data_IF_768248494917
#
_entry.id   IF_768248494917
#
_cell.length_a   1.000
_cell.length_b   1.000
_cell.length_c   1.000
_cell.angle_alpha   90.00
_cell.angle_beta   90.00
_cell.angle_gamma   90.00
#
_symmetry.space_group_name_H-M   'P 1'
#
loop_
_entity.id
_entity.type
_entity.pdbx_description
1 polymer ?
#
# COMPACT_ATOMS: atom_id res chain seq x y z
N UNK A 1 22.17 10.76 -5.61
CA UNK A 1 23.60 10.56 -5.86
C UNK A 1 23.59 11.63 -7.03
N UNK A 2 24.80 12.27 -7.40
CA UNK A 2 24.75 14.14 -7.98
C UNK A 2 26.05 14.10 -8.83
N UNK A 3 26.10 14.00 -9.96
CA UNK A 3 27.36 14.20 -10.48
C UNK A 3 27.29 13.41 -11.96
N UNK A 4 28.68 13.00 -11.89
CA UNK A 4 28.34 12.10 -13.82
C UNK A 4 28.06 10.45 -12.80
N UNK A 5 26.73 10.30 -13.06
CA UNK A 5 26.19 8.81 -12.45
C UNK A 5 26.25 8.22 -13.76
N UNK A 6 26.23 6.82 -13.56
CA UNK A 6 25.74 5.93 -14.86
C UNK A 6 25.36 4.80 -13.96
N UNK A 7 24.02 4.10 -14.42
CA UNK A 7 23.07 3.14 -14.55
C UNK A 7 23.90 2.11 -15.37
N UNK A 8 24.07 1.02 -14.73
CA UNK A 8 24.82 -0.12 -15.86
C UNK A 8 24.08 -1.44 -15.53
N UNK A 9 22.78 -1.66 -15.88
CA UNK A 9 21.56 -2.65 -15.87
C UNK A 9 22.50 -4.23 -15.94
N UNK A 10 23.63 -4.10 -17.00
CA UNK A 10 24.27 -5.56 -17.42
C UNK A 10 25.24 -5.84 -16.05
N UNK A 11 25.48 -4.76 -15.60
CA UNK A 11 26.57 -5.36 -14.37
C UNK A 11 26.07 -5.37 -12.92
N UNK A 12 24.42 -4.74 -12.92
CA UNK A 12 23.87 -4.71 -11.56
C UNK A 12 24.61 -3.41 -10.69
N UNK A 13 24.89 -2.21 -11.23
CA UNK A 13 25.29 -1.46 -10.63
C UNK A 13 25.26 0.02 -10.66
N UNK A 14 25.56 0.82 -9.99
CA UNK A 14 25.43 2.36 -10.41
C UNK A 14 26.68 3.18 -10.08
N UNK A 15 27.28 3.49 -10.84
CA UNK A 15 28.61 4.45 -10.82
C UNK A 15 28.43 5.88 -10.73
N UNK A 16 29.01 6.03 -9.71
CA UNK A 16 29.51 7.38 -9.43
C UNK A 16 30.85 8.18 -9.80
N UNK A 17 30.93 9.02 -10.44
CA UNK A 17 32.30 9.62 -10.58
C UNK A 17 32.97 10.74 -9.60
N UNK A 18 33.56 10.13 -8.80
CA UNK A 18 33.98 11.05 -7.73
C UNK A 18 35.73 11.06 -7.44
N UNK A 19 36.14 12.58 -8.03
CA UNK A 19 37.55 12.89 -7.94
C UNK A 19 38.29 12.59 -6.75
N UNK A 20 37.64 12.74 -5.70
CA UNK A 20 38.19 12.98 -4.25
C UNK A 20 37.72 11.72 -3.20
N UNK A 21 37.06 10.86 -3.68
CA UNK A 21 36.21 10.11 -2.44
C UNK A 21 36.63 8.48 -3.34
N UNK A 22 37.69 7.61 -2.42
CA UNK A 22 37.74 6.55 -3.10
C UNK A 22 37.63 5.33 -2.30
N UNK A 23 37.08 6.01 -0.90
CA UNK A 23 36.55 4.66 -0.24
C UNK A 23 34.95 4.17 -0.59
N UNK A 24 34.51 4.10 -1.59
CA UNK A 24 32.87 3.42 -1.38
C UNK A 24 33.13 2.14 -2.18
N UNK A 25 33.96 0.76 -2.10
CA UNK A 25 34.22 -0.23 -2.84
C UNK A 25 33.25 -0.97 -2.04
N UNK A 26 32.16 -1.74 -3.12
CA UNK A 26 31.47 -2.53 -2.96
C UNK A 26 30.27 -2.32 -1.84
N UNK A 27 29.71 -1.00 -1.22
CA UNK A 27 28.53 -0.76 -1.10
C UNK A 27 27.49 -1.51 -2.04
N UNK A 28 26.43 -2.73 -1.42
CA UNK A 28 25.02 -3.16 -2.34
C UNK A 28 24.07 -2.53 -1.07
N UNK A 29 23.44 -2.10 -2.52
CA UNK A 29 21.85 -1.61 -1.95
C UNK A 29 21.00 -2.70 -2.15
N UNK A 30 19.23 -3.14 -1.51
CA UNK A 30 18.23 -3.51 -2.16
C UNK A 30 17.51 -2.24 -2.24
N UNK A 31 17.14 -1.94 -3.81
CA UNK A 31 16.51 -0.74 -3.92
C UNK A 31 14.82 -1.19 -3.54
N UNK A 32 14.35 -1.57 -3.16
CA UNK A 32 13.10 -2.14 -2.19
C UNK A 32 12.92 -1.06 -1.21
N UNK A 33 11.70 -0.57 -0.85
CA UNK A 33 11.57 0.77 0.43
C UNK A 33 11.31 -0.17 1.97
N UNK A 34 11.10 -1.56 1.96
CA UNK A 34 11.29 -2.60 3.07
C UNK A 34 12.24 -2.87 3.39
N UNK A 35 12.85 -2.72 4.66
CA UNK A 35 13.85 -3.48 5.19
C UNK A 35 13.56 -4.72 5.91
N UNK A 36 13.20 -5.57 5.96
CA UNK A 36 12.90 -6.85 6.72
C UNK A 36 13.57 -7.81 6.27
N UNK A 37 13.76 -8.92 7.60
CA UNK A 37 15.02 -10.10 7.53
C UNK A 37 15.07 -11.02 6.21
N UNK A 38 13.37 -11.05 5.59
CA UNK A 38 13.25 -12.40 4.78
C UNK A 38 12.99 -12.12 3.33
N UNK A 39 13.38 -10.24 3.26
CA UNK A 39 13.48 -9.91 1.82
C UNK A 39 14.82 -10.09 1.30
N UNK A 40 15.95 -10.45 1.74
CA UNK A 40 17.19 -10.51 1.18
C UNK A 40 17.02 -11.61 0.28
N UNK A 41 16.68 -12.46 0.19
CA UNK A 41 16.14 -13.53 -1.15
C UNK A 41 14.97 -13.21 -1.85
N UNK A 42 14.38 -12.14 -1.79
CA UNK A 42 12.99 -12.08 -2.61
C UNK A 42 13.99 -10.84 -3.43
N UNK A 43 14.58 -9.54 -3.43
CA UNK A 43 14.76 -8.66 -3.77
C UNK A 43 16.26 -8.70 -4.01
N UNK A 44 16.54 -8.29 -5.36
CA UNK A 44 18.17 -7.63 -6.07
C UNK A 44 18.62 -7.08 -5.62
N UNK A 45 19.94 -7.24 -5.08
CA UNK A 45 21.08 -6.16 -4.66
C UNK A 45 21.61 -5.26 -6.05
N UNK A 46 21.34 -4.01 -6.04
CA UNK A 46 22.66 -2.85 -6.85
C UNK A 46 23.90 -2.48 -6.21
N UNK A 47 24.63 -2.64 -6.81
CA UNK A 47 26.25 -2.05 -6.64
C UNK A 47 26.36 -0.85 -6.75
N UNK A 48 26.96 0.15 -5.71
CA UNK A 48 27.53 1.21 -5.69
C UNK A 48 28.62 1.09 -6.00
N UNK A 49 28.99 2.28 -6.75
CA UNK A 49 30.53 1.63 -7.44
C UNK A 49 30.92 3.10 -7.75
N UNK A 50 32.40 3.66 -7.01
CA UNK A 50 32.98 4.67 -7.55
C UNK A 50 34.20 4.68 -8.12
N UNK A 51 34.05 5.64 -9.03
CA UNK A 51 35.66 5.71 -10.42
C UNK A 51 35.99 7.15 -10.06
N UNK A 52 37.63 7.37 -9.86
CA UNK A 52 38.22 8.70 -9.65
C UNK A 52 37.84 9.45 -11.07
N UNK A 53 38.20 8.60 -12.65
CA UNK A 53 37.62 9.75 -13.47
C UNK A 53 36.89 8.97 -14.31
N UNK A 54 36.02 9.81 -15.29
CA UNK A 54 35.10 9.28 -16.08
C UNK A 54 35.77 8.14 -17.24
N UNK A 55 36.63 8.33 -17.45
CA UNK A 55 37.33 7.60 -18.94
C UNK A 55 37.00 5.93 -17.86
N UNK A 56 37.05 5.76 -16.35
CA UNK A 56 37.21 4.71 -16.05
C UNK A 56 36.08 3.90 -15.74
N UNK A 57 34.65 4.91 -15.94
CA UNK A 57 33.76 3.86 -15.84
C UNK A 57 33.07 3.76 -17.59
N UNK A 58 31.89 2.23 -17.80
CA UNK A 58 31.83 2.65 -19.13
C UNK A 58 31.08 3.18 -19.65
N UNK A 59 30.84 3.38 -21.25
CA UNK A 59 30.85 4.41 -22.13
C UNK A 59 29.69 4.49 -21.94
N UNK A 60 28.87 5.53 -22.46
CA UNK A 60 27.19 6.07 -22.05
C UNK A 60 26.57 5.92 -23.24
N UNK A 61 25.86 4.17 -23.64
CA UNK A 61 25.02 4.03 -24.32
C UNK A 61 24.10 5.19 -24.67
N UNK A 62 23.46 5.68 -23.85
CA UNK A 62 22.41 6.87 -23.83
C UNK A 62 22.77 7.54 -22.53
N UNK A 63 22.21 9.10 -23.05
CA UNK A 63 22.57 10.20 -21.93
C UNK A 63 21.35 10.83 -22.29
N UNK A 64 20.54 10.75 -20.52
CA UNK A 64 19.50 11.45 -20.37
C UNK A 64 19.50 13.05 -20.01
N UNK A 65 20.86 13.95 -19.96
CA UNK A 65 20.91 15.18 -19.76
C UNK A 65 20.49 15.74 -18.14
N UNK A 66 19.56 16.43 -17.70
CA UNK A 66 19.22 17.11 -16.99
C UNK A 66 17.76 16.33 -16.12
N UNK A 67 17.55 15.45 -16.72
CA UNK A 67 16.42 14.61 -16.56
C UNK A 67 16.87 13.60 -15.12
N UNK A 68 16.31 13.45 -13.91
CA UNK A 68 16.51 12.48 -12.88
C UNK A 68 16.06 11.15 -13.08
N UNK A 69 17.04 10.58 -12.60
CA UNK A 69 16.44 8.92 -12.59
C UNK A 69 16.13 8.28 -11.19
N UNK A 70 14.77 7.38 -11.03
CA UNK A 70 14.82 6.52 -10.29
C UNK A 70 15.07 4.84 -10.23
N UNK A 71 16.18 4.72 -9.60
CA UNK A 71 16.00 3.06 -9.59
C UNK A 71 15.29 2.22 -8.70
N UNK A 72 14.42 1.51 -8.46
CA UNK A 72 13.87 0.47 -7.63
C UNK A 72 13.27 -1.02 -8.42
N UNK A 73 13.04 -1.19 -6.58
CA UNK A 73 12.45 -2.88 -7.15
C UNK A 73 11.18 -3.16 -7.00
N UNK A 74 10.98 -4.31 -7.68
CA UNK A 74 9.22 -4.66 -7.91
C UNK A 74 9.35 -6.02 -7.38
N UNK A 75 10.15 -6.60 -6.63
CA UNK A 75 10.31 -7.82 -5.79
C UNK A 75 9.69 -7.84 -4.28
N UNK A 76 10.20 -8.38 -4.14
CA UNK A 76 9.80 -8.63 -2.41
C UNK A 76 8.31 -9.39 -2.01
N UNK A 77 7.53 -8.53 -1.43
CA UNK A 77 5.96 -8.74 -1.16
C UNK A 77 4.79 -8.28 -2.19
N UNK A 78 5.47 -7.56 -3.24
CA UNK A 78 4.59 -7.49 -4.84
C UNK A 78 4.04 -8.37 -5.21
N UNK A 79 2.84 -8.18 -5.37
CA UNK A 79 1.68 -9.00 -5.92
C UNK A 79 0.71 -8.86 -4.45
N UNK A 80 1.05 -8.59 -3.83
CA UNK A 80 -0.07 -8.06 -2.29
C UNK A 80 -0.96 -6.98 -2.71
N UNK A 81 -1.87 -6.33 -2.54
CA UNK A 81 -2.25 -5.44 -2.77
C UNK A 81 -1.68 -4.27 -1.70
N UNK A 82 -1.62 -4.91 -0.44
CA UNK A 82 -1.37 -3.69 0.76
C UNK A 82 0.24 -3.67 0.33
N UNK A 83 1.19 -4.58 0.18
CA UNK A 83 2.45 -4.37 -0.17
C UNK A 83 2.98 -2.96 -1.69
N UNK A 84 2.09 -4.28 -2.82
CA UNK A 84 1.99 -2.74 -4.04
C UNK A 84 2.17 -1.57 -3.31
N UNK A 85 0.91 -1.06 -2.59
CA UNK A 85 0.79 0.35 -2.18
C UNK A 85 2.01 0.83 -1.15
N UNK A 86 1.86 0.33 0.38
CA UNK A 86 2.48 0.24 1.26
C UNK A 86 4.32 0.44 0.46
N UNK A 87 4.99 -0.57 -0.03
CA UNK A 87 6.17 -0.77 -0.46
C UNK A 87 6.68 0.11 -1.49
N UNK A 88 6.14 0.41 -2.31
CA UNK A 88 6.29 0.74 -3.79
C UNK A 88 5.62 2.08 -4.08
N UNK A 89 3.91 1.98 -4.34
CA UNK A 89 3.56 3.14 -5.08
C UNK A 89 3.66 4.64 -3.95
N UNK A 90 3.25 4.23 -2.84
CA UNK A 90 3.41 5.47 -1.63
C UNK A 90 4.66 5.92 -1.79
N UNK A 91 5.77 4.81 -1.45
CA UNK A 91 6.92 5.77 -1.53
C UNK A 91 7.16 6.13 -2.86
N UNK A 92 7.43 5.59 -4.10
CA UNK A 92 7.46 5.85 -5.45
C UNK A 92 6.82 7.61 -5.58
N UNK A 93 5.75 7.94 -5.36
CA UNK A 93 5.18 9.02 -5.37
C UNK A 93 5.50 10.11 -3.87
N UNK A 94 6.25 9.64 -3.21
CA UNK A 94 6.98 10.63 -2.03
C UNK A 94 7.98 10.67 -2.40
N UNK A 95 9.06 10.05 -2.99
CA UNK A 95 10.45 10.14 -4.01
C UNK A 95 10.59 10.69 -5.06
N UNK A 96 9.60 10.48 -6.26
CA UNK A 96 9.19 11.08 -7.58
C UNK A 96 8.92 12.09 -7.83
N UNK A 97 6.99 12.06 -7.57
CA UNK A 97 6.03 13.56 -7.46
C UNK A 97 6.67 14.89 -7.56
N UNK A 98 7.72 15.23 -7.17
CA UNK A 98 8.51 16.81 -6.89
C UNK A 98 9.00 17.02 -8.39
N UNK A 99 9.29 15.70 -9.31
CA UNK A 99 9.94 15.96 -10.54
C UNK A 99 8.92 16.67 -11.40
N UNK A 100 7.32 16.19 -11.39
CA UNK A 100 6.30 16.58 -12.00
C UNK A 100 6.39 15.78 -13.76
N UNK A 101 6.83 14.52 -13.22
CA UNK A 101 6.78 13.52 -14.63
C UNK A 101 7.92 13.64 -14.95
N UNK A 102 8.74 14.78 -15.08
CA UNK A 102 10.41 14.61 -15.42
C UNK A 102 11.35 13.72 -14.71
N UNK A 103 11.22 12.45 -14.79
CA UNK A 103 12.21 11.52 -14.02
C UNK A 103 11.75 10.07 -15.14
N UNK A 104 12.78 9.48 -15.16
CA UNK A 104 13.13 7.85 -15.61
C UNK A 104 13.20 7.33 -14.31
N UNK A 105 12.31 5.71 -14.90
CA UNK A 105 12.50 5.20 -14.14
C UNK A 105 13.09 4.07 -14.15
N UNK A 106 14.02 2.86 -13.59
CA UNK A 106 14.25 2.04 -13.61
C UNK A 106 13.87 0.76 -12.59
N UNK A 107 13.65 -0.32 -13.02
CA UNK A 107 12.41 -1.29 -12.15
C UNK A 107 13.40 -2.60 -12.26
N UNK A 108 14.07 -2.86 -11.11
CA UNK A 108 14.64 -4.14 -10.65
C UNK A 108 13.96 -5.39 -10.29
N UNK A 109 13.77 -6.64 -10.36
CA UNK A 109 13.22 -7.50 -10.02
C UNK A 109 11.85 -7.31 -10.78
N UNK A 110 11.89 -6.98 -12.39
CA UNK A 110 10.98 -6.53 -13.23
C UNK A 110 10.08 -7.72 -13.25
N UNK A 111 8.89 -6.96 -12.93
CA UNK A 111 7.27 -7.83 -13.50
C UNK A 111 6.45 -7.23 -14.40
N UNK A 112 6.48 -7.79 -15.44
CA UNK A 112 5.69 -7.01 -16.91
C UNK A 112 4.10 -7.12 -16.39
N UNK A 113 3.61 -7.54 -15.18
CA UNK A 113 2.06 -7.60 -15.22
C UNK A 113 2.05 -6.48 -13.97
N UNK A 114 2.63 -6.48 -13.46
CA UNK A 114 2.68 -5.26 -12.23
C UNK A 114 3.23 -3.71 -12.95
N UNK A 115 3.66 -3.77 -13.88
CA UNK A 115 3.99 -2.58 -14.42
C UNK A 115 2.32 -2.05 -15.34
N UNK A 116 1.64 -3.20 -16.27
CA UNK A 116 0.85 -3.18 -16.76
C UNK A 116 -0.61 -2.76 -15.66
N UNK A 117 -0.66 -3.78 -14.83
CA UNK A 117 -1.78 -2.97 -13.58
C UNK A 117 -1.57 -1.46 -13.24
N UNK A 118 -0.13 -1.13 -13.15
CA UNK A 118 -0.52 0.05 -12.48
C UNK A 118 0.33 1.39 -13.38
N UNK A 119 0.11 0.67 -14.58
CA UNK A 119 0.54 1.35 -15.78
C UNK A 119 -0.32 3.24 -15.26
N UNK A 120 -1.19 3.36 -15.05
CA UNK A 120 -2.16 4.58 -15.17
C UNK A 120 -1.75 5.19 -13.69
N UNK A 121 -1.26 4.84 -12.87
CA UNK A 121 -0.25 5.53 -11.59
C UNK A 121 0.95 5.84 -12.77
N UNK A 122 1.43 5.09 -12.57
CA UNK A 122 3.03 5.57 -13.23
C UNK A 122 3.11 6.23 -14.42
N UNK A 123 2.20 6.40 -15.35
CA UNK A 123 2.38 7.53 -16.48
C UNK A 123 1.59 8.82 -15.88
N UNK A 124 1.48 8.89 -14.45
CA UNK A 124 1.27 10.81 -13.83
C UNK A 124 2.27 10.85 -12.79
N UNK A 125 3.34 9.80 -12.75
CA UNK A 125 4.24 9.98 -11.95
C UNK A 125 5.89 10.29 -13.08
N UNK A 126 5.19 9.58 -13.95
CA UNK A 126 6.85 9.84 -15.10
C UNK A 126 6.12 9.72 -16.46
N UNK A 127 6.65 10.49 -17.29
CA UNK A 127 6.26 11.08 -18.90
C UNK A 127 7.14 9.60 -19.97
N UNK A 128 8.05 8.97 -19.24
CA UNK A 128 8.84 8.67 -20.00
C UNK A 128 8.32 6.76 -19.54
N UNK A 129 8.93 5.87 -20.46
CA UNK A 129 8.74 4.66 -20.83
C UNK A 129 9.36 3.78 -19.37
N UNK A 130 9.19 2.49 -18.68
CA UNK A 130 9.81 2.33 -17.52
C UNK A 130 10.95 1.22 -18.59
N UNK A 131 11.95 1.84 -17.75
CA UNK A 131 13.26 0.48 -17.79
C UNK A 131 13.29 -0.39 -17.65
N UNK A 132 13.00 -1.47 -18.06
CA UNK A 132 13.31 -3.34 -17.74
C UNK A 132 15.05 -2.90 -16.95
N UNK A 133 15.51 -2.74 -15.85
CA UNK A 133 16.42 -3.21 -15.20
C UNK A 133 17.28 -4.44 -15.51
N UNK A 134 16.39 -5.52 -15.33
CA UNK A 134 16.85 -6.96 -15.17
C UNK A 134 17.07 -7.31 -16.59
N UNK A 135 17.01 -6.85 -17.64
CA UNK A 135 16.85 -7.64 -19.52
C UNK A 135 17.42 -6.21 -20.14
N UNK A 136 18.27 -4.65 -19.31
CA UNK A 136 18.98 -4.17 -20.32
C UNK A 136 20.38 -3.94 -19.96
N UNK A 137 20.84 -3.97 -21.22
CA UNK A 137 22.47 -3.96 -21.15
C UNK A 137 22.93 -2.27 -21.47
N UNK A 138 22.39 -1.79 -21.26
CA UNK A 138 22.91 -0.23 -21.88
C UNK A 138 23.46 0.27 -20.88
N UNK A 139 24.10 1.55 -21.35
CA UNK A 139 24.65 2.30 -19.85
C UNK A 139 23.89 3.40 -20.06
N UNK A 140 23.43 3.84 -19.05
CA UNK A 140 22.72 5.05 -18.78
C UNK A 140 23.08 5.94 -17.90
N UNK A 141 23.16 7.36 -18.78
CA UNK A 141 24.30 8.11 -17.91
C UNK A 141 23.01 9.44 -17.61
N UNK A 142 23.21 10.03 -16.38
CA UNK A 142 22.67 10.74 -15.32
C UNK A 142 23.29 11.83 -15.31
N UNK A 143 22.84 13.22 -14.46
CA UNK A 143 23.02 13.91 -13.81
C UNK A 143 22.60 14.04 -11.97
N UNK A 144 21.26 13.22 -12.11
CA UNK A 144 20.93 12.96 -10.80
C UNK A 144 20.12 11.41 -10.33
N UNK A 145 21.04 10.77 -9.66
CA UNK A 145 19.95 9.66 -9.25
C UNK A 145 19.89 8.81 -8.27
N UNK A 146 18.20 8.86 -7.91
CA UNK A 146 18.12 8.08 -6.89
C UNK A 146 18.38 6.32 -6.64
N UNK A 147 18.96 5.96 -5.88
CA UNK A 147 18.61 4.54 -5.42
C UNK A 147 17.65 4.19 -4.84
N UNK A 148 16.50 3.07 -4.74
CA UNK A 148 15.77 3.14 -3.38
C UNK A 148 14.74 3.76 -3.72
N UNK A 149 13.65 4.03 -2.37
CA UNK A 149 12.26 4.64 -2.38
C UNK A 149 12.35 5.27 -0.93
N UNK A 150 11.97 6.58 -0.89
CA UNK A 150 11.85 6.83 0.26
C UNK A 150 10.33 6.57 0.99
N UNK A 151 10.71 5.53 2.37
CA UNK A 151 9.23 5.17 2.71
C UNK A 151 9.17 5.89 4.39
N UNK A 152 8.07 5.85 5.27
CA UNK A 152 7.47 6.20 6.26
C UNK A 152 7.17 5.24 6.65
N UNK A 153 6.04 4.98 7.32
CA UNK A 153 5.70 3.70 7.47
C UNK A 153 4.24 3.26 6.48
N UNK A 154 3.76 2.08 6.78
CA UNK A 154 2.74 1.50 6.11
C UNK A 154 1.62 2.48 6.06
N UNK A 155 1.18 2.58 4.32
CA UNK A 155 0.42 3.27 4.36
C UNK A 155 -0.45 5.09 4.22
N UNK A 156 0.84 5.49 5.16
CA UNK A 156 0.88 6.62 5.42
C UNK A 156 1.93 7.83 5.03
N UNK A 157 2.06 8.76 5.05
CA UNK A 157 3.23 10.17 4.90
C UNK A 157 3.05 10.86 5.66
N UNK A 158 3.77 10.85 6.21
CA UNK A 158 3.92 12.26 7.50
C UNK A 158 5.08 13.33 6.88
N UNK A 159 4.79 14.77 7.60
CA UNK A 159 5.65 15.58 7.58
C UNK A 159 6.68 14.97 8.01
N UNK A 160 7.93 15.81 7.57
CA UNK A 160 9.34 15.34 7.93
C UNK A 160 10.37 15.92 6.98
N UNK A 161 11.72 16.48 8.21
CA UNK A 161 12.00 17.97 7.46
C UNK A 161 13.33 17.06 6.28
N UNK A 162 13.63 16.09 6.68
CA UNK A 162 14.51 15.66 5.74
C UNK A 162 14.13 14.63 4.72
N UNK A 163 13.10 13.96 4.87
CA UNK A 163 12.42 12.63 4.03
C UNK A 163 11.60 13.07 2.96
N UNK A 164 10.85 14.47 3.90
CA UNK A 164 9.44 14.85 3.30
C UNK A 164 9.57 16.20 3.39
N UNK A 165 10.56 16.94 2.34
CA UNK A 165 10.22 18.50 2.50
C UNK A 165 9.47 19.09 2.25
N UNK A 166 8.60 18.62 0.55
CA UNK A 166 7.74 19.40 0.30
C UNK A 166 6.79 19.04 0.53
N UNK A 167 5.96 18.34 1.96
CA UNK A 167 5.06 18.54 2.44
C UNK A 167 4.17 17.30 1.94
N UNK A 168 4.42 16.64 1.06
CA UNK A 168 3.42 15.47 0.48
C UNK A 168 2.71 14.88 1.56
N UNK A 169 1.26 14.39 1.02
CA UNK A 169 0.70 13.80 2.10
C UNK A 169 0.00 12.86 1.27
N UNK A 170 -1.34 11.77 2.25
CA UNK A 170 -1.90 11.23 2.01
C UNK A 170 -2.98 11.18 1.13
N UNK A 171 -3.59 12.72 1.12
CA UNK A 171 -4.72 13.56 0.50
C UNK A 171 -4.16 13.70 -1.27
N UNK A 172 -2.89 14.28 -0.74
CA UNK A 172 -2.28 14.35 -2.26
C UNK A 172 -2.11 13.02 -3.15
N UNK A 173 -1.49 12.29 -2.63
CA UNK A 173 -1.20 10.59 -3.11
C UNK A 173 -2.86 9.92 -3.78
N UNK A 174 -3.60 10.06 -2.45
CA UNK A 174 -5.40 9.69 -2.97
C UNK A 174 -5.38 10.74 -4.28
N UNK A 175 -5.70 12.06 -4.31
CA UNK A 175 -5.58 13.04 -5.57
C UNK A 175 -4.88 12.62 -6.83
N UNK A 176 -3.81 11.84 -6.53
CA UNK A 176 -2.93 11.23 -7.75
C UNK A 176 -4.01 10.06 -8.26
N UNK A 177 -4.21 9.27 -7.45
CA UNK A 177 -5.10 7.72 -8.00
C UNK A 177 -6.57 8.32 -8.45
N UNK A 178 -6.71 9.20 -7.75
CA UNK A 178 -8.42 9.36 -8.14
C UNK A 178 -8.26 10.08 -9.90
N UNK A 179 -6.95 10.74 -9.67
CA UNK A 179 -6.79 11.31 -11.89
C UNK A 179 -6.64 10.50 -12.55
N UNK A 180 -5.63 9.27 -12.11
CA UNK A 180 -5.17 8.39 -12.78
C UNK A 180 -5.84 7.29 -12.89
N UNK A 181 -7.57 6.77 -12.70
CA UNK A 181 -8.43 5.94 -12.79
C UNK A 181 -9.84 6.60 -13.44
N UNK A 182 -9.41 7.91 -12.67
CA UNK A 182 -10.86 9.04 -13.49
C UNK A 182 -12.05 8.78 -12.46
N UNK A 183 -11.67 8.81 -10.72
CA UNK A 183 -12.56 8.43 -9.81
C UNK A 183 -13.30 10.09 -9.66
N UNK A 184 -14.79 10.18 -10.17
CA UNK A 184 -15.05 11.72 -10.49
C UNK A 184 -15.52 11.89 -8.43
N UNK A 185 -16.11 11.27 -8.02
CA UNK A 185 -16.67 11.59 -6.30
C UNK A 185 -15.95 11.48 -5.00
N UNK A 186 -16.19 13.33 -4.77
CA UNK A 186 -15.06 13.68 -4.13
C UNK A 186 -15.47 13.43 -2.76
N UNK A 187 -16.37 13.66 -2.25
CA UNK A 187 -17.16 13.88 -1.07
C UNK A 187 -18.59 12.80 -0.70
N UNK A 188 -18.54 11.54 0.13
CA UNK A 188 -20.14 11.09 1.02
C UNK A 188 -21.19 11.70 0.43
N UNK A 189 -22.27 11.16 0.46
CA UNK A 189 -23.77 11.32 0.84
C UNK A 189 -23.41 11.94 1.89
N UNK A 190 -23.84 13.51 1.84
CA UNK A 190 -24.69 13.93 2.88
C UNK A 190 -26.30 13.54 3.08
N UNK A 191 -26.27 12.84 4.34
CA UNK A 191 -27.51 12.73 4.44
C UNK A 191 -28.49 13.62 4.89
N UNK A 192 -29.62 13.97 4.16
CA UNK A 192 -30.68 14.89 4.18
C UNK A 192 -30.69 15.85 3.12
N UNK A 193 -29.40 15.90 1.83
CA UNK A 193 -29.09 16.75 0.90
C UNK A 193 -29.82 15.97 -0.18
N UNK A 194 -30.42 14.75 -0.08
CA UNK A 194 -31.42 13.92 -1.23
C UNK A 194 -32.27 12.70 -0.64
N UNK A 195 -33.59 14.11 -0.24
CA UNK A 195 -34.30 12.69 0.27
C UNK A 195 -34.89 11.33 -0.50
N UNK A 196 -34.88 10.50 0.52
CA UNK A 196 -34.93 9.26 -0.12
C UNK A 196 -33.69 8.16 -0.37
N UNK A 197 -32.59 9.09 -0.77
CA UNK A 197 -31.50 8.57 -0.88
C UNK A 197 -30.73 7.86 0.04
N UNK A 198 -30.35 6.44 0.50
CA UNK A 198 -29.37 5.75 1.24
C UNK A 198 -27.97 6.03 1.14
N UNK A 199 -26.94 6.01 2.07
CA UNK A 199 -25.47 5.99 2.07
C UNK A 199 -25.22 4.65 1.60
N UNK A 200 -23.87 4.71 0.51
CA UNK A 200 -23.84 3.16 -0.08
C UNK A 200 -22.85 2.62 1.03
N UNK A 201 -22.83 1.82 1.01
CA UNK A 201 -21.47 0.71 2.04
C UNK A 201 -21.54 -0.57 0.89
N UNK A 202 -19.76 -0.46 0.90
CA UNK A 202 -19.30 -1.70 0.27
C UNK A 202 -18.93 -2.44 1.80
N UNK A 203 -19.10 -4.07 1.45
CA UNK A 203 -18.71 -4.75 2.20
C UNK A 203 -17.49 -5.91 1.35
N UNK A 204 -15.99 -6.11 1.98
CA UNK A 204 -15.34 -6.59 1.08
C UNK A 204 -15.34 -8.08 1.55
N UNK A 205 -15.93 -8.82 0.66
CA UNK A 205 -15.91 -10.50 0.64
C UNK A 205 -14.71 -10.75 0.65
N UNK A 206 -14.36 -12.74 1.12
CA UNK A 206 -13.24 -13.22 0.64
C UNK A 206 -13.76 -14.42 0.68
N UNK A 207 -12.63 -14.95 -0.05
CA UNK A 207 -13.23 -16.71 -0.43
C UNK A 207 -12.11 -17.61 0.18
N UNK A 208 -10.40 -16.72 0.31
CA UNK A 208 -9.74 -17.56 1.13
C UNK A 208 -9.83 -17.64 2.52
N UNK A 209 -8.82 -16.67 2.81
CA UNK A 209 -9.19 -16.49 4.72
C UNK A 209 -9.98 -15.44 5.23
N UNK A 210 -10.41 -15.04 6.22
CA UNK A 210 -10.45 -14.25 7.20
C UNK A 210 -12.02 -13.69 6.26
N UNK A 211 -12.61 -14.94 5.94
CA UNK A 211 -13.79 -14.65 5.41
C UNK A 211 -15.15 -14.18 6.77
N UNK A 212 -16.34 -13.53 6.07
CA UNK A 212 -17.71 -13.49 6.97
C UNK A 212 -18.30 -14.54 6.83
N UNK A 213 -18.27 -15.36 7.70
CA UNK A 213 -19.08 -16.51 7.69
C UNK A 213 -20.58 -16.48 7.92
N UNK A 214 -21.31 -15.17 8.40
CA UNK A 214 -22.15 -15.16 8.26
C UNK A 214 -22.81 -13.54 7.41
N UNK A 215 -21.75 -13.32 6.53
CA UNK A 215 -21.96 -12.45 5.72
C UNK A 215 -23.28 -12.27 5.27
N UNK A 216 -24.61 -12.55 4.88
CA UNK A 216 -25.94 -12.42 4.86
C UNK A 216 -26.50 -11.77 5.78
N UNK A 217 -26.43 -11.83 6.79
CA UNK A 217 -27.07 -11.38 7.79
C UNK A 217 -26.04 -10.08 8.71
N UNK A 218 -24.76 -9.82 7.99
CA UNK A 218 -24.12 -8.75 7.97
C UNK A 218 -24.82 -7.90 7.03
N UNK A 219 -25.17 -8.19 6.14
CA UNK A 219 -25.66 -7.20 4.57
C UNK A 219 -27.05 -7.16 4.83
N UNK A 220 -28.07 -8.40 5.29
CA UNK A 220 -29.01 -7.83 5.65
C UNK A 220 -29.65 -6.57 7.01
N UNK A 221 -28.58 -6.74 7.94
CA UNK A 221 -28.53 -5.90 9.15
C UNK A 221 -28.31 -4.54 8.63
N UNK A 222 -26.86 -4.76 7.94
CA UNK A 222 -26.64 -3.46 7.32
C UNK A 222 -27.84 -2.47 6.58
N UNK A 223 -28.24 -3.22 5.71
CA UNK A 223 -29.69 -2.86 4.92
C UNK A 223 -30.66 -2.65 5.91
N UNK A 224 -31.07 -3.03 7.09
CA UNK A 224 -32.51 -2.93 7.96
C UNK A 224 -31.70 -1.42 8.16
N UNK A 225 -30.84 -1.23 8.87
CA UNK A 225 -30.20 -0.09 9.61
C UNK A 225 -29.89 1.16 8.51
N UNK A 226 -29.92 0.81 7.52
CA UNK A 226 -30.31 2.26 6.55
C UNK A 226 -29.19 2.56 5.18
N UNK A 227 -28.45 1.23 5.07
CA UNK A 227 -27.71 1.56 3.91
C UNK A 227 -27.43 0.84 2.85
N UNK A 228 -27.58 1.23 1.84
CA UNK A 228 -27.54 0.60 0.58
C UNK A 228 -26.16 -0.17 0.04
N UNK A 229 -26.60 -1.74 0.69
CA UNK A 229 -25.28 -2.42 0.41
C UNK A 229 -24.69 -3.03 -0.92
N UNK A 230 -23.59 -3.44 -1.42
CA UNK A 230 -22.89 -3.94 -2.22
C UNK A 230 -21.69 -4.91 -1.75
N UNK A 231 -22.05 -5.98 -1.89
CA UNK A 231 -20.97 -6.94 -1.16
C UNK A 231 -20.33 -6.91 -2.87
N UNK A 232 -18.71 -7.60 -2.64
CA UNK A 232 -17.88 -7.60 -3.82
C UNK A 232 -16.17 -7.81 -3.04
N UNK A 233 -15.39 -9.37 -4.03
CA UNK A 233 -14.54 -9.08 -3.65
C UNK A 233 -13.77 -8.03 -4.44
N UNK A 234 -12.17 -8.25 -3.80
CA UNK A 234 -11.38 -7.06 -4.40
C UNK A 234 -10.67 -7.37 -6.04
N UNK A 235 -10.96 -9.05 -6.03
CA UNK A 235 -10.37 -9.50 -7.36
C UNK A 235 -10.47 -9.64 -8.57
N UNK A 236 -12.21 -9.58 -8.59
CA UNK A 236 -12.96 -10.04 -9.51
C UNK A 236 -13.00 -9.07 -10.89
N UNK A 237 -12.47 -8.04 -10.84
CA UNK A 237 -12.68 -7.01 -12.05
C UNK A 237 -11.51 -5.90 -12.34
N UNK A 238 -10.09 -6.34 -12.10
CA UNK A 238 -9.32 -5.23 -12.22
C UNK A 238 -8.84 -3.83 -11.33
N UNK A 239 -8.08 -3.52 -10.96
CA UNK A 239 -7.81 -2.11 -10.45
C UNK A 239 -8.65 -1.06 -10.74
N UNK A 240 -8.80 -0.51 -11.64
CA UNK A 240 -10.12 0.06 -11.90
C UNK A 240 -11.25 0.58 -12.21
N UNK A 241 -11.90 -0.78 -12.21
CA UNK A 241 -13.21 -1.24 -12.14
C UNK A 241 -13.37 -1.07 -10.20
N UNK A 242 -12.51 -1.95 -9.57
CA UNK A 242 -12.51 -2.30 -8.41
C UNK A 242 -12.23 -0.98 -7.51
N UNK A 243 -11.58 0.23 -8.17
CA UNK A 243 -11.48 1.77 -8.02
C UNK A 243 -12.55 2.46 -7.97
N UNK A 244 -13.20 1.98 -9.03
CA UNK A 244 -14.68 2.65 -9.00
C UNK A 244 -15.93 2.31 -8.52
N UNK A 245 -16.07 0.86 -7.90
CA UNK A 245 -17.08 0.60 -7.16
C UNK A 245 -16.53 1.13 -5.92
N UNK A 246 -15.04 1.15 -5.47
CA UNK A 246 -14.93 1.44 -3.88
C UNK A 246 -15.38 3.73 -3.91
N UNK A 247 -14.71 3.75 -5.03
CA UNK A 247 -14.96 5.54 -5.07
C UNK A 247 -16.08 5.83 -4.78
N UNK A 248 -17.31 4.60 -5.61
CA UNK A 248 -18.86 5.23 -5.23
C UNK A 248 -19.65 5.26 -4.03
N UNK A 249 -18.86 4.44 -2.80
CA UNK A 249 -19.26 4.18 -1.42
C UNK A 249 -18.72 5.12 -0.92
N UNK A 250 -20.29 5.62 0.18
CA UNK A 250 -19.64 6.14 1.57
C UNK A 250 -19.11 5.75 2.71
N UNK A 251 -19.08 4.40 2.93
CA UNK A 251 -18.63 3.22 4.03
C UNK A 251 -18.41 1.94 3.28
N UNK A 252 -16.78 2.00 3.67
CA UNK A 252 -16.20 0.33 3.65
C UNK A 252 -16.04 -0.16 4.75
N UNK A 253 -16.52 -1.23 4.85
CA UNK A 253 -16.55 -2.57 5.67
C UNK A 253 -15.93 -3.91 5.31
N UNK A 254 -14.55 -3.77 5.93
CA UNK A 254 -14.29 -4.90 5.85
C UNK A 254 -12.74 -5.74 6.92
N UNK A 255 -12.37 -7.11 7.14
CA UNK A 255 -11.87 -7.81 8.52
C UNK A 255 -10.42 -7.10 7.54
N UNK A 256 -9.73 -6.58 8.77
CA UNK A 256 -8.03 -6.62 8.90
C UNK A 256 -7.43 -7.46 7.66
N UNK A 257 -6.83 -6.65 6.80
CA UNK A 257 -6.18 -7.50 5.61
C UNK A 257 -6.16 -6.47 4.59
N UNK A 258 -5.47 -7.01 3.23
CA UNK A 258 -5.02 -6.20 2.46
C UNK A 258 -6.22 -5.88 1.12
N UNK A 259 -7.72 -6.12 0.97
CA UNK A 259 -8.54 -5.72 1.09
C UNK A 259 -8.91 -4.21 1.82
N UNK A 260 -9.16 -4.39 2.75
CA UNK A 260 -8.81 -2.89 3.46
C UNK A 260 -8.33 -1.55 3.49
N UNK A 261 -6.84 -1.97 2.40
CA UNK A 261 -5.81 -1.36 1.64
C UNK A 261 -6.64 -0.37 0.23
N UNK A 262 -7.58 -0.93 0.15
CA UNK A 262 -8.82 -0.16 -0.49
C UNK A 262 -9.43 1.09 -0.49
N UNK A 263 -9.40 1.32 1.02
CA UNK A 263 -9.45 2.85 1.31
C UNK A 263 -9.11 4.01 0.77
N UNK A 264 -7.93 3.57 -0.18
CA UNK A 264 -7.26 4.51 -0.77
C UNK A 264 -8.10 5.17 -1.80
N UNK A 265 -8.99 4.83 -2.02
CA UNK A 265 -10.11 4.89 -3.41
C UNK A 265 -11.70 6.16 -2.92
N UNK A 266 -11.73 5.49 -1.42
CA UNK A 266 -12.80 6.38 -0.91
C UNK A 266 -12.27 7.95 -0.89
N UNK A 267 -13.61 8.65 -1.44
CA UNK A 267 -14.10 9.78 -1.15
C UNK A 267 -13.87 10.52 -0.01
N UNK A 268 -13.16 11.58 0.32
CA UNK A 268 -12.81 12.20 1.47
C UNK A 268 -13.97 12.24 2.58
N UNK A 269 -13.30 12.11 3.72
CA UNK A 269 -14.90 12.04 4.85
C UNK A 269 -15.65 10.93 4.77
N UNK A 270 -15.24 9.84 3.70
CA UNK A 270 -16.09 8.50 4.00
C UNK A 270 -15.42 7.75 5.17
N UNK A 271 -16.54 7.15 5.78
CA UNK A 271 -15.90 6.42 6.67
C UNK A 271 -15.55 4.79 6.28
N UNK A 272 -14.62 4.07 6.94
CA UNK A 272 -14.10 3.08 7.56
C UNK A 272 -14.28 2.13 8.67
N UNK A 273 -14.94 1.29 8.29
CA UNK A 273 -15.35 0.44 9.34
C UNK A 273 -14.39 -1.08 9.13
N UNK A 274 -13.10 -0.97 10.20
CA UNK A 274 -11.98 -2.43 10.73
C UNK A 274 -12.79 -3.56 11.21
N UNK A 275 -12.93 -4.34 11.05
CA UNK A 275 -13.21 -5.59 11.92
C UNK A 275 -11.86 -5.98 12.24
N UNK A 276 -11.47 -5.80 13.62
CA UNK A 276 -10.07 -6.14 14.20
C UNK A 276 -10.08 -7.91 14.36
N UNK A 277 -9.60 -9.09 14.20
CA UNK A 277 -9.71 -10.08 14.63
C UNK A 277 -9.22 -10.36 15.95
N UNK A 278 -9.51 -11.58 16.52
CA UNK A 278 -8.92 -11.71 18.14
C UNK A 278 -7.75 -11.98 17.90
N UNK A 279 -6.82 -11.55 19.14
CA UNK A 279 -5.68 -12.21 19.13
C UNK A 279 -4.39 -10.73 19.81
N UNK A 280 -5.07 -9.73 20.24
CA UNK A 280 -3.93 -8.61 20.32
C UNK A 280 -3.44 -8.08 18.47
N UNK A 281 -4.69 -7.51 18.43
CA UNK A 281 -4.11 -7.08 17.03
C UNK A 281 -4.31 -5.30 17.37
N UNK A 282 -4.47 -4.69 18.29
CA UNK A 282 -5.12 -3.24 17.94
C UNK A 282 -3.79 -2.51 17.89
N UNK A 283 -2.75 -2.62 17.87
CA UNK A 283 -1.44 -2.22 17.45
C UNK A 283 -1.65 -2.13 15.72
N UNK A 284 -1.66 -3.19 15.33
CA UNK A 284 -1.51 -3.64 14.08
C UNK A 284 -2.98 -2.65 13.32
N UNK A 285 -3.88 -2.93 13.45
CA UNK A 285 -5.10 -2.45 13.42
C UNK A 285 -5.05 -0.41 13.09
N UNK A 286 -4.34 -0.16 14.32
CA UNK A 286 -4.52 1.01 14.52
C UNK A 286 -3.10 2.04 13.59
N UNK A 287 -1.76 0.62 13.43
CA UNK A 287 -0.29 1.84 12.58
C UNK A 287 -1.25 1.05 11.11
N UNK A 288 -1.85 0.16 10.85
CA UNK A 288 -1.81 -0.45 8.99
C UNK A 288 -3.08 0.51 8.69
N UNK A 289 -4.26 0.94 9.12
CA UNK A 289 -5.01 1.12 8.68
C UNK A 289 -5.78 2.53 9.32
N UNK A 290 -5.92 2.42 10.57
CA UNK A 290 -6.65 3.69 11.89
C UNK A 290 -6.16 4.75 11.39
N UNK A 291 -4.78 4.98 11.33
CA UNK A 291 -3.91 6.56 10.92
C UNK A 291 -3.70 7.01 9.80
N UNK A 292 -3.47 5.22 9.17
CA UNK A 292 -3.56 5.75 7.99
C UNK A 292 -4.84 6.39 6.77
N UNK A 293 -6.02 5.94 7.21
CA UNK A 293 -7.68 6.12 7.30
C UNK A 293 -7.91 7.83 7.49
N UNK A 294 -6.85 8.46 8.74
CA UNK A 294 -6.74 9.67 9.05
C UNK A 294 -6.25 10.44 8.36
N UNK A 295 -4.64 9.94 8.04
CA UNK A 295 -4.03 10.64 6.80
C UNK A 295 -4.42 10.59 5.59
N UNK A 296 -5.14 9.65 5.47
CA UNK A 296 -5.81 9.99 3.77
C UNK A 296 -7.13 11.25 4.20
N UNK A 297 -7.17 11.04 5.28
CA UNK A 297 -8.96 12.46 5.10
C UNK A 297 -9.95 11.37 5.31
N UNK A 298 -10.14 10.08 5.98
CA UNK A 298 -11.11 9.39 6.16
C UNK A 298 -11.20 9.46 7.65
N UNK A 299 -13.03 8.84 7.73
CA UNK A 299 -13.13 9.04 9.41
C UNK A 299 -13.04 7.28 9.27
N UNK A 300 -12.47 6.96 10.58
CA UNK A 300 -12.40 5.21 10.77
C UNK A 300 -13.05 4.97 12.41
N UNK A 301 -13.70 3.57 12.19
CA UNK A 301 -14.18 2.60 13.42
C UNK A 301 -13.74 1.79 13.03
N UNK A 302 -13.53 1.10 14.34
CA UNK A 302 -13.29 -0.27 14.67
C UNK A 302 -13.95 -1.05 15.39
N UNK A 303 -14.58 -2.07 15.01
CA UNK A 303 -14.88 -3.04 15.60
C UNK A 303 -14.34 -4.26 16.31
N UNK A 304 -13.50 -4.89 17.30
CA UNK A 304 -13.30 -5.89 17.88
C UNK A 304 -14.28 -6.59 18.07
N UNK A 305 -13.88 -8.20 17.46
CA UNK A 305 -14.06 -9.72 18.00
C UNK A 305 -14.07 -10.21 19.17
N UNK A 306 -14.61 -10.88 19.54
CA UNK A 306 -14.75 -11.37 20.85
C UNK A 306 -14.31 -12.72 20.43
N UNK A 307 -13.70 -13.61 21.84
CA UNK A 307 -13.77 -15.00 21.51
C UNK A 307 -14.40 -15.26 21.22
N UNK A 308 -15.81 -15.66 20.58
CA UNK A 308 -16.80 -16.22 20.24
C UNK A 308 -17.05 -16.04 18.75
N UNK A 309 -16.38 -14.77 18.36
CA UNK A 309 -17.21 -14.19 16.63
C UNK A 309 -15.76 -14.78 15.60
N UNK A 310 -14.24 -15.90 16.50
CA UNK A 310 -13.59 -16.49 15.81
C UNK A 310 -13.57 -17.84 14.91
N UNK A 311 -13.22 -18.25 14.35
CA UNK A 311 -12.70 -19.44 13.96
C UNK A 311 -11.74 -20.36 14.08
N UNK A 312 -11.01 -19.58 15.24
CA UNK A 312 -9.98 -20.40 16.23
C UNK A 312 -10.36 -21.00 17.21
N UNK A 313 -12.01 -21.01 17.75
CA UNK A 313 -12.56 -22.24 18.57
C UNK A 313 -12.89 -23.18 18.30
N UNK A 314 -12.89 -23.67 17.23
CA UNK A 314 -13.27 -24.87 15.91
C UNK A 314 -11.76 -25.56 15.98
N UNK A 315 -10.87 -24.93 16.05
CA UNK A 315 -9.12 -25.14 15.83
C UNK A 315 -8.25 -25.38 17.00
N UNK A 316 -8.17 -24.85 18.09
CA UNK A 316 -7.57 -24.88 19.37
C UNK A 316 -8.46 -25.08 20.78
N UNK A 317 -8.06 -25.94 21.93
CA UNK A 317 -9.11 -25.59 22.71
C UNK A 317 -9.35 -24.39 23.78
N UNK A 318 -9.87 -24.11 24.67
CA UNK A 318 -10.03 -22.48 25.25
C UNK A 318 -9.21 -22.42 26.27
N UNK A 319 -8.01 -23.48 26.37
CA UNK A 319 -6.95 -22.96 27.15
C UNK A 319 -5.71 -23.22 26.68
N UNK A 320 -5.88 -22.99 24.99
CA UNK A 320 -4.78 -23.18 24.57
C UNK A 320 -3.74 -21.21 24.12
N UNK A 321 -3.03 -21.36 24.35
CA UNK A 321 -2.37 -19.88 24.24
C UNK A 321 -3.04 -18.86 23.52
N UNK A 322 -3.54 -19.26 22.14
CA UNK A 322 -4.26 -18.25 21.21
C UNK A 322 -5.56 -17.13 21.74
N UNK A 323 -5.93 -18.43 23.06
CA UNK A 323 -7.00 -17.62 24.00
C UNK A 323 -6.80 -17.21 25.15
N UNK A 324 -6.28 -17.86 25.44
CA UNK A 324 -5.11 -17.44 27.27
C UNK A 324 -3.90 -16.28 27.47
N UNK A 325 -3.53 -16.38 26.42
CA UNK A 325 -1.72 -15.74 26.10
C UNK A 325 -1.95 -15.09 24.56
N UNK A 326 -2.75 -14.56 23.54
CA UNK A 326 -2.28 -14.15 22.49
C UNK A 326 -1.20 -13.90 22.11
N UNK A 327 -0.29 -12.68 23.32
CA UNK A 327 1.05 -11.92 22.65
C UNK A 327 1.96 -13.45 23.27
N UNK A 328 1.57 -14.72 23.74
CA UNK A 328 2.92 -16.08 23.13
C UNK A 328 2.51 -16.32 21.83
N UNK A 329 1.77 -15.79 21.00
CA UNK A 329 1.69 -16.13 19.40
C UNK A 329 2.39 -14.79 18.88
N UNK A 330 2.30 -13.55 19.47
CA UNK A 330 3.28 -12.85 18.60
C UNK A 330 4.65 -12.66 18.97
N UNK A 331 5.27 -12.83 19.99
CA UNK A 331 6.56 -13.81 20.40
C UNK A 331 7.30 -14.23 19.45
N UNK A 332 6.22 -15.62 18.62
CA UNK A 332 6.88 -16.40 17.62
C UNK A 332 7.18 -16.03 16.53
N UNK A 333 7.02 -14.71 16.31
CA UNK A 333 7.37 -13.83 14.90
C UNK A 333 5.77 -13.60 14.52
N UNK A 334 6.34 -13.23 12.78
CA UNK A 334 5.14 -12.59 11.65
C UNK A 334 5.02 -14.28 11.69
N UNK A 335 5.65 -15.37 11.31
CA UNK A 335 4.89 -16.32 10.35
C UNK A 335 4.00 -16.86 11.83
N UNK A 336 4.37 -17.41 12.63
CA UNK A 336 2.92 -17.77 13.61
C UNK A 336 1.92 -16.75 13.79
N UNK A 337 2.20 -15.58 14.12
CA UNK A 337 1.02 -14.45 14.11
C UNK A 337 0.02 -14.45 12.40
N UNK A 338 1.00 -14.56 11.50
CA UNK A 338 0.65 -14.73 10.37
C UNK A 338 -0.20 -15.92 9.55
N UNK A 339 0.00 -16.74 10.29
CA UNK A 339 -0.40 -18.50 10.25
C UNK A 339 -2.13 -18.62 11.30
N UNK A 340 -1.81 -18.10 11.94
CA UNK A 340 -2.97 -18.82 13.21
C UNK A 340 -3.68 -17.03 13.89
N UNK A 341 -3.34 -15.77 13.45
CA UNK A 341 -4.15 -14.61 14.18
C UNK A 341 -4.58 -14.58 12.45
N UNK A 342 -4.32 -14.35 11.80
CA UNK A 342 -4.42 -13.67 10.07
C UNK A 342 -5.09 -14.85 9.11
N UNK A 343 -5.46 -15.95 10.00
CA UNK A 343 -6.28 -16.75 8.54
C UNK A 343 -7.21 -16.73 9.46
N UNK A 344 -7.27 -16.81 10.80
CA UNK A 344 -8.88 -16.65 11.29
C UNK A 344 -10.52 -16.42 10.40
N UNK A 345 -11.47 -17.13 10.27
CA UNK A 345 -12.70 -16.57 9.91
C UNK A 345 -13.38 -15.54 10.87
N UNK A 346 -14.30 -15.39 10.69
CA UNK A 346 -15.04 -14.26 11.51
C UNK A 346 -16.93 -14.61 11.07
N UNK A 347 -17.48 -14.45 12.56
CA UNK A 347 -18.60 -14.63 12.46
C UNK A 347 -18.99 -13.35 13.35
N UNK A 348 -19.40 -12.77 13.01
CA UNK A 348 -20.17 -11.15 13.95
C UNK A 348 -21.04 -11.80 14.57
N UNK A 349 -21.03 -10.99 15.83
CA UNK A 349 -22.20 -10.86 16.19
C UNK A 349 -23.12 -9.60 16.42
N UNK A 350 -24.20 -9.43 15.59
CA UNK A 350 -24.85 -8.91 15.18
C UNK A 350 -25.19 -7.57 15.93
N UNK A 351 -25.59 -7.89 17.68
CA UNK A 351 -26.34 -6.94 18.28
C UNK A 351 -25.26 -6.16 18.90
N UNK A 352 -24.03 -6.55 18.81
CA UNK A 352 -23.05 -5.81 19.00
C UNK A 352 -22.25 -4.43 17.65
N UNK A 353 -22.40 -5.62 16.84
CA UNK A 353 -22.15 -5.09 15.13
C UNK A 353 -23.63 -3.77 15.11
N UNK A 354 -24.25 -3.79 15.24
CA UNK A 354 -25.34 -2.84 15.25
C UNK A 354 -25.20 -1.43 15.13
N UNK A 355 -24.39 -0.99 16.88
CA UNK A 355 -24.18 0.28 17.24
C UNK A 355 -22.77 0.93 16.19
N UNK A 356 -21.58 -0.29 15.86
CA UNK A 356 -21.36 0.26 14.81
C UNK A 356 -21.49 0.83 13.65
N UNK A 357 -22.55 0.36 13.15
CA UNK A 357 -23.58 0.53 11.73
C UNK A 357 -23.85 2.03 12.02
N UNK A 358 -24.54 2.14 13.35
CA UNK A 358 -25.41 3.06 14.15
C UNK A 358 -23.99 4.33 13.90
N UNK A 359 -23.52 4.72 14.59
CA UNK A 359 -22.09 5.04 14.52
C UNK A 359 -21.85 5.91 13.30
N UNK A 360 -21.18 4.53 12.26
CA UNK A 360 -21.44 4.79 10.98
C UNK A 360 -21.73 5.99 9.97
N UNK A 361 -23.42 5.58 10.33
CA UNK A 361 -24.21 6.71 9.61
C UNK A 361 -24.11 8.39 10.35
N UNK A 362 -24.24 8.46 11.93
CA UNK A 362 -23.81 9.44 12.40
C UNK A 362 -22.33 10.42 11.86
N UNK A 363 -20.98 9.88 11.87
CA UNK A 363 -20.33 10.16 10.72
C UNK A 363 -20.35 10.50 9.37
N UNK A 364 -21.59 10.36 8.79
CA UNK A 364 -21.71 10.81 7.14
C UNK A 364 -22.41 12.10 7.58
N UNK A 365 -23.17 12.18 8.84
CA UNK A 365 -24.02 13.26 8.95
C UNK A 365 -22.98 14.64 9.20
N UNK A 366 -21.55 14.77 9.96
CA UNK A 366 -20.94 15.70 10.27
C UNK A 366 -19.95 15.85 8.87
#
# INVERSE_FOLDING_TARGET
MSGDVRIAPGSSSVILTMPLYQSAEGRRVRPYARHDDSLPPLVREVAIKTVANGSDAPECSVRHGDIPAVVFSVGGYTGNFFHDMSDVLIPLYLTSFQFKGRVQFFVTDYKQWWVKKYKPILQRLSRYDIVDFDSNDDVHCFHHVILGLLRDRDLIIRRHRTRNPKGHSMVGFKRLLRRAYGLRRDRPLALGENPGKKPRMLIISRRGTRRLLNLHQVEAMATLVGFDVTVSEARDNGIKRFAETVNSCDVLVAVHGAGLTNQVFLPARAVVVQIVPWGGMEWMATNFYGEPARGMGLRYLEYRITGEENSLAGRYPRDHAVFRDPMAIHAQGWKALAEVVMTQDVSLDLDRFRPTLLRALDLLQD
#
